data_IF_042889272975
#
_entry.id   IF_042889272975
#
_cell.length_a   1.000
_cell.length_b   1.000
_cell.length_c   1.000
_cell.angle_alpha   90.00
_cell.angle_beta   90.00
_cell.angle_gamma   90.00
#
_symmetry.space_group_name_H-M   'P 1'
#
loop_
_entity.id
_entity.type
_entity.pdbx_description
1 polymer ?
#
# COMPACT_ATOMS: atom_id res chain seq x y z
N UNK A 1 -0.97 5.82 19.42
CA UNK A 1 -0.56 6.17 18.36
C UNK A 1 0.77 5.80 17.78
N UNK A 2 0.30 6.79 16.43
CA UNK A 2 1.02 5.48 15.15
C UNK A 2 2.34 6.18 15.56
N UNK A 3 3.01 7.19 15.97
CA UNK A 3 4.54 8.09 15.92
C UNK A 3 5.16 7.51 17.08
N UNK A 4 6.55 6.95 17.03
CA UNK A 4 7.31 6.35 17.83
C UNK A 4 8.41 7.80 17.93
N UNK A 5 8.00 8.45 19.20
CA UNK A 5 9.13 9.39 19.43
C UNK A 5 10.48 9.36 19.71
N UNK A 6 10.12 7.73 20.14
CA UNK A 6 11.86 7.62 20.14
C UNK A 6 13.15 7.70 19.10
N UNK A 7 12.45 7.59 18.24
CA UNK A 7 13.04 7.20 17.01
C UNK A 7 13.89 8.34 16.69
N UNK A 8 15.00 8.70 15.81
CA UNK A 8 15.74 10.20 15.03
C UNK A 8 15.04 10.22 14.12
N UNK A 9 14.35 9.95 12.78
CA UNK A 9 13.67 9.37 12.32
C UNK A 9 12.39 9.57 11.97
N UNK A 10 11.20 10.11 11.41
CA UNK A 10 9.84 9.76 11.15
C UNK A 10 9.26 8.19 11.11
N UNK A 11 9.15 7.47 11.82
CA UNK A 11 8.27 6.09 11.64
C UNK A 11 6.90 5.91 12.09
N UNK A 12 6.09 5.14 11.03
CA UNK A 12 4.68 4.33 11.09
C UNK A 12 4.78 3.20 11.47
N UNK A 13 4.33 3.33 12.67
CA UNK A 13 3.82 1.29 12.82
C UNK A 13 2.31 1.53 12.39
N UNK A 14 1.56 0.44 11.99
CA UNK A 14 0.24 -0.25 11.38
C UNK A 14 0.46 -1.10 11.73
N UNK A 15 -1.23 -1.47 11.53
CA UNK A 15 -2.03 -2.72 11.52
C UNK A 15 -1.89 -3.01 9.81
N UNK A 16 -1.36 -4.89 9.60
CA UNK A 16 -1.85 -4.76 7.76
C UNK A 16 -2.91 -5.33 7.61
N UNK A 17 -3.95 -5.32 8.57
CA UNK A 17 -4.88 -6.04 7.97
C UNK A 17 -6.11 -5.19 8.86
N UNK A 18 -7.52 -5.52 8.74
CA UNK A 18 -8.74 -5.01 9.20
C UNK A 18 -9.63 -5.41 8.49
N UNK A 19 -11.06 -5.65 9.37
CA UNK A 19 -12.03 -6.61 9.18
C UNK A 19 -12.00 -7.81 9.00
N UNK A 20 -10.87 -8.67 9.22
CA UNK A 20 -10.85 -9.70 9.67
C UNK A 20 -10.08 -10.51 8.36
N UNK A 21 -9.24 -9.42 8.03
CA UNK A 21 -8.37 -9.69 6.27
C UNK A 21 -9.40 -8.89 5.62
N UNK A 22 -10.34 -8.41 5.27
CA UNK A 22 -11.09 -8.10 4.01
C UNK A 22 -10.74 -6.26 3.61
N UNK A 23 -9.53 -6.05 4.55
CA UNK A 23 -9.24 -5.34 4.18
C UNK A 23 -7.84 -4.99 4.57
N UNK A 24 -7.04 -4.51 3.56
CA UNK A 24 -5.75 -4.56 3.45
C UNK A 24 -5.03 -2.81 3.80
N UNK A 25 -4.32 -2.71 4.90
CA UNK A 25 -3.68 -1.57 5.14
C UNK A 25 -3.00 -0.97 3.89
N UNK A 26 -2.16 -1.71 3.25
CA UNK A 26 -1.58 -1.17 2.02
C UNK A 26 -2.20 -1.32 0.93
N UNK A 27 -2.35 -0.54 0.32
CA UNK A 27 -3.39 -0.23 -0.93
C UNK A 27 -2.66 0.32 -1.97
N UNK A 28 -3.03 0.84 -2.84
CA UNK A 28 -2.67 1.51 -4.03
C UNK A 28 -2.96 2.68 -4.25
N UNK A 29 -3.75 3.46 -3.53
CA UNK A 29 -3.77 4.83 -3.42
C UNK A 29 -5.19 4.76 -2.81
N UNK A 30 -4.51 5.89 -1.15
CA UNK A 30 -5.84 6.31 -0.43
C UNK A 30 -6.23 7.54 -0.51
N UNK A 31 -7.87 7.68 -0.13
CA UNK A 31 -8.75 8.84 -0.45
C UNK A 31 -8.08 9.74 0.57
N UNK A 32 -7.57 9.67 1.61
CA UNK A 32 -7.31 10.86 2.59
C UNK A 32 -5.93 10.39 3.03
N UNK A 33 -4.88 11.52 2.98
CA UNK A 33 -3.42 11.54 3.20
C UNK A 33 -2.99 12.46 4.58
N UNK A 34 -2.84 12.24 5.82
CA UNK A 34 -2.29 12.74 6.68
C UNK A 34 -0.54 13.03 6.58
N UNK A 35 -0.12 11.91 6.14
CA UNK A 35 1.73 11.62 6.28
C UNK A 35 1.99 11.45 4.72
N UNK A 36 2.41 12.52 3.98
CA UNK A 36 2.87 11.85 3.39
C UNK A 36 4.65 10.94 2.61
N UNK A 37 4.49 10.83 1.43
CA UNK A 37 6.18 10.15 1.55
C UNK A 37 7.09 11.01 1.64
N UNK A 38 6.99 12.67 2.12
CA UNK A 38 7.97 13.48 2.27
C UNK A 38 8.43 13.34 3.66
N UNK A 39 7.41 12.70 4.33
CA UNK A 39 7.55 12.83 5.82
C UNK A 39 7.35 11.60 6.56
N UNK A 40 7.81 10.36 5.71
CA UNK A 40 7.74 9.32 6.34
C UNK A 40 9.17 8.71 5.54
N UNK A 41 9.78 8.17 6.38
CA UNK A 41 10.98 7.42 6.30
C UNK A 41 11.18 5.74 6.35
N UNK A 42 9.89 5.55 7.35
CA UNK A 42 9.99 4.12 7.97
C UNK A 42 9.09 3.97 8.15
N UNK A 43 8.19 2.49 7.65
CA UNK A 43 6.81 1.85 7.68
C UNK A 43 7.03 0.45 8.54
N UNK A 44 6.28 0.47 9.32
CA UNK A 44 6.63 -0.90 10.18
C UNK A 44 5.07 -1.38 10.62
N UNK A 45 4.88 -2.55 10.23
CA UNK A 45 3.53 -3.25 10.34
C UNK A 45 3.85 -4.95 10.77
N UNK A 46 3.02 -5.60 11.19
CA UNK A 46 2.99 -6.90 11.86
C UNK A 46 3.88 -7.72 10.66
N UNK A 47 4.08 -7.53 9.82
CA UNK A 47 4.60 -8.30 8.58
C UNK A 47 5.93 -7.69 8.25
N UNK A 48 6.71 -6.35 8.52
CA UNK A 48 8.10 -6.23 8.96
C UNK A 48 8.23 -4.71 8.82
N UNK A 49 9.21 -4.73 8.55
CA UNK A 49 9.68 -3.28 8.24
C UNK A 49 10.11 -2.90 6.60
N UNK A 50 9.33 -1.98 6.40
CA UNK A 50 10.10 -0.97 5.18
C UNK A 50 10.69 -0.04 5.50
N UNK A 51 11.97 0.58 4.93
CA UNK A 51 13.04 1.45 5.31
C UNK A 51 13.33 2.35 3.62
N UNK A 52 12.14 3.17 3.39
CA UNK A 52 12.29 3.98 2.96
C UNK A 52 13.16 5.29 2.34
N UNK A 53 13.97 5.63 2.78
CA UNK A 53 15.12 6.49 2.65
C UNK A 53 15.99 5.92 1.71
N UNK A 54 15.91 7.42 0.96
CA UNK A 54 16.99 7.80 -0.30
C UNK A 54 16.59 6.19 -1.37
N UNK A 55 15.05 6.40 -1.33
CA UNK A 55 14.47 5.66 -2.79
C UNK A 55 13.17 6.23 -3.19
N UNK A 56 13.16 6.37 -4.64
CA UNK A 56 12.63 6.75 -5.32
C UNK A 56 11.29 6.01 -5.28
N UNK A 57 10.14 6.37 -5.76
CA UNK A 57 8.71 6.09 -5.67
C UNK A 57 8.36 5.00 -5.93
N UNK A 58 8.80 4.12 -7.06
CA UNK A 58 9.11 2.89 -7.41
C UNK A 58 9.49 1.56 -6.06
N UNK A 59 10.61 2.16 -6.03
CA UNK A 59 11.58 1.08 -5.22
C UNK A 59 10.61 1.33 -3.46
N UNK A 60 10.23 2.76 -3.10
CA UNK A 60 9.29 2.34 -1.90
C UNK A 60 8.32 1.79 -2.40
N UNK A 61 7.66 1.44 -3.48
CA UNK A 61 6.44 0.59 -3.12
C UNK A 61 6.76 -0.38 -3.36
N UNK A 62 7.56 -1.26 -4.28
CA UNK A 62 7.74 -2.60 -3.27
C UNK A 62 8.47 -2.81 -2.30
N UNK A 63 9.25 -2.11 -1.67
CA UNK A 63 10.05 -2.43 -0.20
C UNK A 63 8.48 -2.30 0.87
N UNK A 64 7.49 -1.39 0.51
CA UNK A 64 6.04 -1.57 1.78
C UNK A 64 5.53 -2.62 0.54
N UNK A 65 5.33 -3.27 -0.34
CA UNK A 65 4.80 -4.74 -0.70
C UNK A 65 5.11 -5.54 -0.07
N UNK A 66 6.16 -5.39 -0.15
CA UNK A 66 7.63 -6.97 0.55
C UNK A 66 7.55 -7.27 2.07
N UNK A 67 7.87 -5.89 2.20
CA UNK A 67 7.97 -5.94 3.54
C UNK A 67 7.16 -5.88 4.69
N UNK A 68 5.90 -5.06 4.28
CA UNK A 68 4.59 -4.83 5.40
C UNK A 68 3.34 -4.74 4.60
N UNK A 69 3.11 -5.33 3.66
CA UNK A 69 1.50 -5.58 3.36
C UNK A 69 1.59 -7.07 3.66
N UNK A 70 0.03 -7.24 3.57
CA UNK A 70 0.20 -9.19 4.11
C UNK A 70 0.34 -10.11 3.19
N UNK A 71 0.82 -11.14 3.63
CA UNK A 71 1.00 -12.09 2.26
C UNK A 71 -0.48 -12.23 1.48
N UNK A 72 -1.46 -12.29 1.69
CA UNK A 72 -2.62 -12.48 1.17
C UNK A 72 -2.96 -11.34 -0.02
N UNK A 73 -2.19 -10.37 0.31
CA UNK A 73 -2.55 -8.81 -0.48
C UNK A 73 -1.29 -9.08 -1.87
N UNK A 74 0.02 -9.73 -1.19
CA UNK A 74 1.07 -8.94 -1.90
C UNK A 74 1.39 -9.37 -3.41
N UNK A 75 0.81 -10.83 -4.08
CA UNK A 75 0.52 -10.57 -5.27
C UNK A 75 -0.25 -9.90 -5.79
N UNK A 76 -1.52 -9.18 -5.48
CA UNK A 76 -2.67 -8.27 -6.16
C UNK A 76 -2.08 -7.22 -5.90
N UNK A 77 -0.79 -6.74 -5.48
CA UNK A 77 -0.04 -5.27 -5.09
C UNK A 77 1.15 -5.37 -6.12
N UNK A 78 1.62 -6.74 -6.04
CA UNK A 78 2.79 -6.76 -7.52
C UNK A 78 1.80 -6.86 -8.84
N UNK A 79 0.75 -7.27 -8.86
CA UNK A 79 -0.05 -7.46 -10.19
C UNK A 79 -0.03 -5.73 -10.56
N UNK A 80 -0.25 -4.72 -9.61
CA UNK A 80 -1.04 -3.18 -9.80
C UNK A 80 0.21 -2.72 -10.28
N UNK A 81 1.54 -3.22 -9.41
CA UNK A 81 2.62 -2.22 -9.80
C UNK A 81 3.15 -2.59 -11.42
N UNK A 82 3.13 -3.52 -12.08
CA UNK A 82 3.06 -4.06 -13.28
C UNK A 82 2.25 -3.54 -14.54
N UNK A 83 0.78 -2.77 -14.40
CA UNK A 83 0.21 -2.04 -15.02
C UNK A 83 0.63 -0.85 -14.69
N UNK A 84 1.46 -0.13 -13.63
CA UNK A 84 1.92 1.11 -12.84
C UNK A 84 3.05 1.70 -13.41
N UNK A 85 3.81 0.68 -13.84
CA UNK A 85 5.62 0.84 -13.66
C UNK A 85 5.96 1.71 -15.11
N UNK A 86 4.94 1.92 -15.88
CA UNK A 86 5.25 2.88 -17.02
C UNK A 86 5.42 4.33 -16.98
N UNK A 87 4.74 5.19 -15.83
CA UNK A 87 4.72 6.08 -15.47
C UNK A 87 6.31 6.76 -14.66
N UNK A 88 6.04 8.11 -14.49
CA UNK A 88 7.07 8.21 -13.41
C UNK A 88 6.69 8.46 -12.39
N UNK A 89 5.87 8.07 -11.86
CA UNK A 89 4.90 7.29 -10.44
C UNK A 89 4.20 6.35 -10.80
N UNK A 90 4.50 5.20 -9.78
CA UNK A 90 3.83 4.14 -10.56
C UNK A 90 2.36 3.81 -9.49
N UNK A 91 1.60 4.74 -10.24
CA UNK A 91 0.35 4.94 -10.24
C UNK A 91 -0.44 4.32 -11.32
N UNK A 92 -1.99 4.02 -11.27
CA UNK A 92 -2.96 3.56 -12.45
C UNK A 92 -3.95 4.80 -12.27
N UNK A 93 -4.50 5.41 -12.94
CA UNK A 93 -5.65 6.25 -13.28
C UNK A 93 -6.98 5.42 -13.08
N UNK A 94 -7.18 4.32 -14.07
CA UNK A 94 -8.07 3.79 -13.98
C UNK A 94 -8.12 2.28 -13.04
N UNK A 95 -6.73 1.83 -11.93
CA UNK A 95 -6.69 0.31 -11.43
C UNK A 95 -6.69 1.29 -9.74
N UNK A 96 -6.34 2.57 -9.37
CA UNK A 96 -6.22 3.29 -8.41
C UNK A 96 -6.88 2.75 -7.25
N UNK A 97 -8.23 3.16 -7.25
CA UNK A 97 -9.04 2.36 -6.00
C UNK A 97 -9.88 1.23 -6.04
N UNK A 98 -9.31 0.40 -7.18
CA UNK A 98 -9.91 -1.00 -7.04
C UNK A 98 -10.43 -1.82 -5.93
N UNK A 99 -9.24 -1.53 -5.22
CA UNK A 99 -9.45 -2.62 -3.61
C UNK A 99 -10.27 -1.60 -3.00
N UNK A 100 -10.67 -0.26 -2.76
CA UNK A 100 -12.08 0.22 -2.50
C UNK A 100 -12.94 -0.17 -2.94
N UNK A 101 -13.13 0.37 -4.36
CA UNK A 101 -14.32 -0.40 -5.11
C UNK A 101 -14.98 -1.43 -5.02
N UNK A 102 -13.92 -2.42 -4.55
CA UNK A 102 -14.10 -3.70 -4.76
C UNK A 102 -14.90 -4.47 -2.95
N UNK A 103 -14.13 -3.71 -2.20
CA UNK A 103 -14.42 -3.55 -0.81
C UNK A 103 -16.02 -3.08 -0.52
N UNK A 104 -16.40 -1.53 -1.35
CA UNK A 104 -18.05 -1.02 -1.10
C UNK A 104 -18.51 -2.89 -2.25
N UNK A 105 -18.48 -2.78 -3.14
CA UNK A 105 -19.44 -4.08 -3.93
C UNK A 105 -19.13 -5.13 -3.10
N UNK A 106 -18.67 -5.93 -2.90
CA UNK A 106 -18.21 -7.13 -2.38
C UNK A 106 -17.95 -7.38 -1.26
N UNK A 107 -17.68 -6.32 -0.55
CA UNK A 107 -17.32 -6.93 0.95
C UNK A 107 -15.54 -6.92 1.40
N UNK A 108 -14.93 -7.46 0.23
CA UNK A 108 -13.72 -8.16 0.50
C UNK A 108 -12.59 -7.51 -0.17
N UNK A 109 -11.80 -7.34 -0.04
CA UNK A 109 -10.69 -6.60 -1.09
C UNK A 109 -10.16 -7.41 -1.63
N UNK A 110 -9.83 -8.90 -1.12
CA UNK A 110 -9.37 -9.79 -1.84
C UNK A 110 -9.43 -10.62 -2.79
N UNK A 111 -10.98 -10.06 -2.96
CA UNK A 111 -11.63 -10.25 -4.60
C UNK A 111 -11.35 -9.31 -5.33
N UNK A 112 -10.35 -8.35 -5.57
CA UNK A 112 -10.29 -7.27 -6.00
C UNK A 112 -9.70 -8.02 -7.53
N UNK A 113 -9.93 -7.85 -8.87
CA UNK A 113 -9.61 -7.59 -10.02
C UNK A 113 -9.24 -6.68 -10.69
N UNK A 114 -8.03 -6.40 -10.77
CA UNK A 114 -7.19 -5.08 -11.75
C UNK A 114 -8.00 -5.09 -12.80
N UNK A 115 -7.79 -6.28 -13.43
CA UNK A 115 -7.71 -6.64 -14.95
C UNK A 115 -9.55 -5.65 -15.24
N UNK A 116 -10.52 -6.19 -14.52
CA UNK A 116 -11.73 -5.27 -15.03
C UNK A 116 -11.70 -3.95 -14.96
N UNK A 117 -10.77 -3.24 -14.19
CA UNK A 117 -10.32 -1.72 -14.08
C UNK A 117 -9.52 -1.15 -15.32
N UNK A 118 -8.81 -1.94 -16.17
CA UNK A 118 -7.85 -1.11 -16.74
C UNK A 118 -8.74 -1.77 -18.05
N UNK A 119 -10.24 -2.15 -18.50
CA UNK A 119 -10.87 -2.34 -19.61
C UNK A 119 -11.24 -0.97 -20.51
#
# INVERSE_FOLDING_TARGET
>A
DLHDGTHSFPTRRSSDLTKNGCISAIVPMCSHVDSTEHDVDVIVTEQGVADLRGKGPLRRAKEIIENCAHPDYRPMLREYLKFAEKGHEPQSMRAALAMHDTFLKKGDMRLTDFGEYLK
#
